data_IF_267546156923
#
_entry.id   IF_267546156923
#
_cell.length_a   1.000
_cell.length_b   1.000
_cell.length_c   1.000
_cell.angle_alpha   90.00
_cell.angle_beta   90.00
_cell.angle_gamma   90.00
#
_symmetry.space_group_name_H-M   'P 1'
#
loop_
_entity.id
_entity.type
_entity.pdbx_description
1 polymer ?
#
# COMPACT_ATOMS: atom_id res chain seq x y z
N UNK A 1 21.34 18.38 12.14
CA UNK A 1 20.28 18.99 10.38
C UNK A 1 18.94 19.39 11.56
N UNK A 2 17.89 19.90 10.82
CA UNK A 2 16.70 19.72 11.42
C UNK A 2 16.22 18.62 10.75
N UNK A 3 15.39 18.22 11.92
CA UNK A 3 14.64 17.14 12.07
C UNK A 3 14.04 17.19 10.62
N UNK A 4 13.63 16.24 9.60
CA UNK A 4 12.93 16.94 8.06
C UNK A 4 11.60 16.09 9.00
N UNK A 5 10.72 17.42 8.85
CA UNK A 5 9.31 17.29 9.04
C UNK A 5 8.83 15.98 8.45
N UNK A 6 7.90 14.93 9.05
CA UNK A 6 7.38 14.06 8.74
C UNK A 6 6.03 14.53 7.27
N UNK A 7 6.16 14.13 6.58
CA UNK A 7 4.60 14.78 5.67
C UNK A 7 3.63 13.59 6.12
N UNK A 8 2.51 13.93 6.42
CA UNK A 8 1.40 13.45 7.11
C UNK A 8 0.18 13.63 6.22
N UNK A 9 -0.47 12.28 6.25
CA UNK A 9 -1.46 12.16 5.44
C UNK A 9 -2.47 10.72 5.25
N UNK A 10 -3.75 10.75 4.57
CA UNK A 10 -4.23 9.33 4.73
C UNK A 10 -4.84 8.85 3.42
N UNK A 11 -5.07 7.57 3.59
CA UNK A 11 -5.48 6.75 2.38
C UNK A 11 -7.00 7.42 2.34
N UNK A 12 -7.88 7.42 0.92
CA UNK A 12 -9.16 7.20 0.65
C UNK A 12 -9.66 6.44 1.34
N UNK A 13 -9.32 4.91 1.38
CA UNK A 13 -9.92 3.67 1.70
C UNK A 13 -10.20 3.75 3.35
N UNK A 14 -9.23 4.41 4.34
CA UNK A 14 -9.84 4.34 5.48
C UNK A 14 -11.06 5.35 5.81
N UNK A 15 -11.66 6.34 4.74
CA UNK A 15 -12.95 6.91 4.67
C UNK A 15 -13.97 6.35 4.32
N UNK A 16 -13.70 5.22 2.94
CA UNK A 16 -14.59 4.73 2.02
C UNK A 16 -15.72 4.39 2.19
N UNK A 17 -16.52 4.29 3.79
CA UNK A 17 -17.16 4.35 4.30
C UNK A 17 -18.55 5.92 4.23
N UNK A 18 -18.07 6.98 3.87
CA UNK A 18 -18.52 8.12 3.89
C UNK A 18 -18.79 8.38 2.42
N UNK A 19 -18.29 7.45 1.21
CA UNK A 19 -18.59 7.71 0.30
C UNK A 19 -18.16 8.72 -0.46
N UNK A 20 -17.09 9.38 -0.11
CA UNK A 20 -16.41 10.66 -0.70
C UNK A 20 -15.76 10.00 -2.16
N UNK A 21 -15.77 10.87 -3.02
CA UNK A 21 -14.63 11.34 -4.37
C UNK A 21 -13.60 11.87 -3.84
N UNK A 22 -12.66 12.06 -4.91
CA UNK A 22 -11.10 12.63 -4.53
C UNK A 22 -11.49 14.19 -4.01
N UNK A 23 -12.32 15.22 -5.00
CA UNK A 23 -12.41 16.25 -4.46
C UNK A 23 -12.20 16.36 -3.35
N UNK A 24 -13.50 15.80 -2.57
CA UNK A 24 -14.23 15.80 -1.17
C UNK A 24 -12.84 15.68 -0.21
N UNK A 25 -12.68 14.60 -0.48
CA UNK A 25 -11.11 13.78 0.55
C UNK A 25 -10.19 14.92 0.20
N UNK A 26 -9.68 15.65 -0.75
CA UNK A 26 -8.76 16.78 -0.98
C UNK A 26 -9.36 17.64 0.47
N UNK A 27 -9.84 18.73 -0.15
CA UNK A 27 -10.84 19.18 0.70
C UNK A 27 -11.13 18.93 2.24
N UNK A 28 -11.23 18.02 2.64
CA UNK A 28 -10.97 16.99 4.45
C UNK A 28 -9.32 17.42 4.35
N UNK A 29 -8.56 16.80 3.60
CA UNK A 29 -6.84 16.99 3.75
C UNK A 29 -6.74 18.31 4.08
N UNK A 30 -6.82 19.31 2.97
CA UNK A 30 -6.97 20.52 3.23
C UNK A 30 -7.56 21.29 5.16
N UNK A 31 -8.79 20.91 5.50
CA UNK A 31 -9.41 21.12 6.51
C UNK A 31 -8.49 20.65 7.82
N UNK A 32 -7.91 19.53 7.51
CA UNK A 32 -6.80 19.09 8.47
C UNK A 32 -5.56 19.48 8.69
N UNK A 33 -5.24 20.49 7.44
CA UNK A 33 -4.03 20.60 7.22
C UNK A 33 -2.75 19.41 7.18
N UNK A 34 -3.38 18.66 6.12
CA UNK A 34 -2.11 17.52 6.26
C UNK A 34 -1.61 17.67 4.41
N UNK A 35 -0.57 16.89 4.36
CA UNK A 35 0.28 17.40 3.68
C UNK A 35 0.18 16.20 2.53
N UNK A 36 -0.81 15.14 2.19
CA UNK A 36 -0.27 14.08 1.41
C UNK A 36 -1.89 13.36 1.46
N UNK A 37 -2.52 12.88 0.28
CA UNK A 37 -3.25 12.16 -0.01
C UNK A 37 -2.77 10.93 -0.94
N UNK A 38 -3.27 10.05 -0.79
CA UNK A 38 -3.57 8.53 -1.16
C UNK A 38 -4.45 8.00 -1.67
N UNK A 39 -4.62 7.87 -3.34
CA UNK A 39 -5.73 7.12 -3.54
C UNK A 39 -5.45 6.34 -4.05
N UNK A 40 -5.81 5.43 -3.40
CA UNK A 40 -5.32 3.42 -3.86
C UNK A 40 -6.38 2.59 -4.69
N UNK A 41 -7.56 3.57 -4.83
CA UNK A 41 -8.69 2.54 -6.09
C UNK A 41 -8.87 3.69 -7.29
N UNK A 42 -9.40 3.48 -8.37
CA UNK A 42 -9.77 4.45 -9.02
C UNK A 42 -11.13 4.70 -9.00
N UNK A 43 -12.31 3.81 -8.08
CA UNK A 43 -13.14 4.33 -7.94
C UNK A 43 -13.59 5.48 -7.35
N UNK A 44 -12.30 6.19 -6.49
CA UNK A 44 -12.72 7.61 -5.99
C UNK A 44 -12.43 8.80 -6.59
N UNK A 45 -12.00 8.53 -7.95
CA UNK A 45 -12.08 9.43 -8.98
C UNK A 45 -13.85 10.15 -9.29
N UNK A 46 -13.98 11.05 -9.48
CA UNK A 46 -14.81 10.99 -10.29
C UNK A 46 -15.23 11.29 -11.95
N UNK A 47 -13.74 10.94 -12.68
CA UNK A 47 -13.88 10.96 -13.95
C UNK A 47 -11.81 10.78 -13.92
N UNK A 48 -12.07 9.76 -14.31
CA UNK A 48 -10.65 9.48 -15.43
C UNK A 48 -10.21 10.65 -16.61
N UNK A 49 -10.59 11.47 -16.80
CA UNK A 49 -10.59 12.10 -18.27
C UNK A 49 -9.32 13.24 -17.67
N UNK A 50 -8.92 13.32 -19.01
CA UNK A 50 -7.08 13.53 -18.71
C UNK A 50 -6.91 14.94 -17.53
N UNK A 51 -8.39 15.98 -18.33
CA UNK A 51 -8.39 17.28 -17.81
C UNK A 51 -9.05 17.56 -16.22
N UNK A 52 -9.88 16.48 -16.07
CA UNK A 52 -10.66 16.00 -14.73
C UNK A 52 -9.19 16.15 -13.79
N UNK A 53 -8.39 14.96 -14.46
CA UNK A 53 -7.01 14.60 -13.21
C UNK A 53 -6.27 15.98 -12.95
N UNK A 54 -5.78 16.66 -14.09
CA UNK A 54 -5.38 17.97 -13.87
C UNK A 54 -5.65 18.99 -13.26
N UNK A 55 -7.29 18.90 -13.22
CA UNK A 55 -7.55 19.75 -12.42
C UNK A 55 -7.91 19.90 -11.35
N UNK A 56 -7.78 18.38 -10.61
CA UNK A 56 -7.40 17.69 -9.64
C UNK A 56 -6.16 17.80 -8.70
N UNK A 57 -5.16 17.63 -9.60
CA UNK A 57 -3.82 17.91 -9.65
C UNK A 57 -3.43 19.96 -9.35
N UNK A 58 -4.33 20.58 -9.84
CA UNK A 58 -3.87 22.20 -9.81
C UNK A 58 -5.25 22.02 -8.16
N UNK A 59 -5.46 21.94 -8.26
CA UNK A 59 -6.48 21.92 -6.75
C UNK A 59 -5.26 21.47 -5.80
N UNK A 60 -4.82 20.52 -5.58
CA UNK A 60 -4.03 19.70 -4.85
C UNK A 60 -2.79 20.42 -4.70
N UNK A 61 -2.47 21.33 -5.52
CA UNK A 61 -1.03 22.33 -5.28
C UNK A 61 -1.51 23.62 -4.94
N UNK A 62 -2.52 24.28 -5.40
CA UNK A 62 -3.10 25.64 -4.62
C UNK A 62 -3.46 25.35 -3.14
N UNK A 63 -3.65 23.74 -2.22
CA UNK A 63 -3.77 23.63 -1.14
C UNK A 63 -2.05 23.26 -0.77
N UNK A 64 -1.64 22.67 -1.28
CA UNK A 64 0.04 22.72 -0.79
C UNK A 64 -0.23 21.20 -1.00
N UNK A 65 -1.07 20.64 -0.71
CA UNK A 65 -1.15 18.91 -0.95
C UNK A 65 -0.75 18.08 -2.14
N UNK A 66 0.33 16.92 -1.37
CA UNK A 66 0.98 15.96 -2.56
C UNK A 66 -0.14 14.40 -2.45
N UNK A 67 -0.51 14.52 -3.89
CA UNK A 67 -1.22 13.26 -4.68
C UNK A 67 -0.35 12.27 -4.54
N UNK A 68 -0.62 10.88 -4.23
CA UNK A 68 0.08 9.87 -4.43
C UNK A 68 -1.44 9.02 -5.59
N UNK A 69 -0.70 8.21 -6.06
CA UNK A 69 -2.06 7.07 -6.91
C UNK A 69 -1.41 5.74 -6.72
N UNK A 70 -2.74 5.11 -6.62
CA UNK A 70 -2.68 3.94 -6.48
C UNK A 70 -3.96 2.91 -7.26
N UNK A 71 -3.63 1.99 -7.37
CA UNK A 71 -4.48 0.53 -7.40
C UNK A 71 -4.47 -0.98 -6.49
N UNK A 72 -5.45 -1.77 -6.90
CA UNK A 72 -5.80 -3.11 -6.03
C UNK A 72 -4.44 -4.17 -7.12
N UNK A 73 -4.84 -5.03 -7.38
CA UNK A 73 -3.65 -6.31 -7.23
C UNK A 73 -3.41 -6.14 -8.75
N UNK A 74 -2.26 -6.36 -9.16
CA UNK A 74 -1.56 -6.27 -10.42
C UNK A 74 -1.58 -8.05 -10.69
N UNK A 75 -1.76 -9.04 -9.90
CA UNK A 75 -1.35 -10.41 -10.07
C UNK A 75 -2.71 -11.06 -10.81
N UNK A 76 -2.28 -11.38 -12.22
CA UNK A 76 -3.69 -11.64 -12.78
C UNK A 76 -4.89 -12.73 -12.38
N UNK A 77 -3.77 -13.69 -11.44
CA UNK A 77 -4.72 -14.77 -11.03
C UNK A 77 -5.27 -14.99 -9.54
N UNK A 78 -4.58 -13.47 -8.96
CA UNK A 78 -5.43 -13.15 -7.19
C UNK A 78 -6.36 -12.92 -7.77
N UNK A 79 -7.19 -13.66 -6.15
CA UNK A 79 -8.42 -13.88 -5.73
C UNK A 79 -9.04 -12.41 -5.48
N UNK A 80 -8.03 -11.13 -5.58
CA UNK A 80 -8.86 -9.90 -5.32
C UNK A 80 -8.73 -9.53 -6.87
N UNK A 81 -8.02 -9.88 -7.85
CA UNK A 81 -7.79 -9.58 -9.13
C UNK A 81 -9.16 -8.83 -10.21
N UNK A 82 -9.85 -8.29 -10.17
CA UNK A 82 -10.86 -7.30 -11.29
C UNK A 82 -10.43 -7.84 -12.69
N UNK A 83 -10.65 -8.61 -13.79
CA UNK A 83 -10.55 -8.73 -15.21
C UNK A 83 -11.83 -7.72 -15.81
N UNK A 84 -12.88 -7.31 -15.46
CA UNK A 84 -13.57 -6.49 -16.07
C UNK A 84 -13.23 -4.86 -16.04
N UNK A 85 -11.77 -4.59 -15.81
CA UNK A 85 -10.81 -3.52 -15.85
C UNK A 85 -10.28 -3.23 -17.12
N UNK A 86 -10.13 -4.50 -17.94
CA UNK A 86 -8.70 -5.06 -18.37
C UNK A 86 -7.64 -5.72 -17.90
N UNK A 87 -6.74 -6.15 -18.35
CA UNK A 87 -6.02 -6.97 -17.87
C UNK A 87 -5.08 -6.15 -17.20
N UNK A 88 -4.33 -7.51 -16.32
CA UNK A 88 -3.38 -6.20 -15.71
C UNK A 88 -2.26 -5.49 -15.54
N UNK A 89 -1.69 -5.74 -17.17
CA UNK A 89 -0.89 -4.37 -17.56
C UNK A 89 -1.97 -3.26 -18.07
N UNK A 90 -2.80 -3.51 -18.57
CA UNK A 90 -3.88 -2.48 -19.06
C UNK A 90 -4.35 -1.52 -17.49
N UNK A 91 -4.65 -2.23 -16.69
CA UNK A 91 -4.60 -1.48 -15.25
C UNK A 91 -3.90 -0.93 -14.81
N UNK A 92 -2.37 -1.51 -14.61
CA UNK A 92 -1.17 -0.95 -14.53
C UNK A 92 -0.81 0.55 -15.30
N UNK A 93 -0.84 0.62 -16.56
CA UNK A 93 -0.72 1.38 -17.36
C UNK A 93 -1.43 2.37 -17.06
N UNK A 94 -3.05 2.70 -16.51
CA UNK A 94 -3.87 3.59 -16.61
C UNK A 94 -3.11 4.00 -14.97
N UNK A 95 -2.96 3.32 -14.31
CA UNK A 95 -2.22 4.08 -12.86
C UNK A 95 -1.19 4.44 -13.21
N UNK A 96 -0.26 4.52 -14.02
CA UNK A 96 0.95 5.32 -13.96
C UNK A 96 0.47 6.48 -15.00
N UNK A 97 -0.48 6.13 -15.94
CA UNK A 97 -1.31 7.77 -16.81
C UNK A 97 -2.18 8.63 -15.70
N UNK A 98 -2.33 8.17 -14.73
CA UNK A 98 -3.23 8.83 -13.55
C UNK A 98 -1.86 9.43 -12.67
N UNK A 99 -1.19 8.15 -11.93
CA UNK A 99 0.16 9.14 -11.55
C UNK A 99 0.81 10.44 -12.04
N UNK A 100 1.16 10.00 -13.37
CA UNK A 100 1.90 11.53 -14.22
C UNK A 100 0.87 12.59 -14.07
N UNK A 101 -0.67 12.18 -14.38
CA UNK A 101 -1.75 13.33 -14.29
C UNK A 101 -1.52 14.17 -13.02
N UNK A 102 -1.62 14.11 -12.08
CA UNK A 102 -1.79 14.13 -10.58
C UNK A 102 -0.35 14.63 -10.12
N UNK A 103 0.90 14.12 -10.81
CA UNK A 103 2.30 14.56 -10.02
C UNK A 103 2.31 13.39 -8.84
N UNK A 104 2.05 12.56 -8.98
CA UNK A 104 2.11 11.38 -7.98
C UNK A 104 3.88 10.24 -8.47
N UNK A 105 4.82 10.66 -7.05
CA UNK A 105 5.79 9.89 -7.60
C UNK A 105 5.68 8.68 -7.70
N UNK A 106 5.00 7.88 -7.47
CA UNK A 106 4.32 6.67 -7.24
C UNK A 106 3.62 6.06 -7.88
N UNK A 107 3.02 4.86 -8.25
CA UNK A 107 2.14 3.63 -8.61
C UNK A 107 1.85 2.98 -7.36
N UNK A 108 0.72 3.05 -6.41
CA UNK A 108 1.08 2.11 -5.68
C UNK A 108 -0.39 0.97 -5.81
N UNK A 109 0.18 -0.68 -6.19
CA UNK A 109 -0.20 -1.49 -6.18
C UNK A 109 -0.25 -2.90 -5.13
N UNK A 110 -1.05 -3.49 -5.16
CA UNK A 110 -0.70 -5.11 -4.30
C UNK A 110 -0.45 -5.93 -5.26
N UNK A 111 -0.11 -7.11 -4.77
CA UNK A 111 -0.02 -8.87 -5.01
C UNK A 111 -1.73 -9.15 -5.30
N UNK A 112 -1.59 -9.22 -3.81
CA UNK A 112 -3.24 -10.33 -3.41
C UNK A 112 -3.83 -10.14 -1.87
N UNK A 113 -3.26 -11.08 -1.85
CA UNK A 113 -3.94 -11.63 0.05
C UNK A 113 -4.22 -12.63 0.64
N UNK A 114 -3.66 -13.24 1.86
CA UNK A 114 -3.52 -14.76 2.20
C UNK A 114 -4.23 -15.90 1.51
N UNK A 115 -5.01 -15.80 0.92
CA UNK A 115 -5.74 -16.91 -0.07
C UNK A 115 -5.56 -17.31 -1.17
N UNK A 116 -4.38 -15.91 -1.09
CA UNK A 116 -3.40 -16.70 -3.03
C UNK A 116 -1.94 -17.25 -2.18
N UNK A 117 -1.80 -17.18 -0.71
CA UNK A 117 -0.70 -17.95 -0.76
C UNK A 117 -1.18 -19.60 -0.87
N UNK A 118 -2.52 -19.93 -0.58
CA UNK A 118 -3.24 -21.26 -0.86
C UNK A 118 -3.65 -21.62 -2.01
N UNK A 119 -3.45 -20.76 -3.00
CA UNK A 119 -3.65 -20.75 -4.32
C UNK A 119 -2.74 -21.88 -5.48
N UNK A 120 -2.69 -22.34 -6.23
CA UNK A 120 -2.06 -23.25 -6.98
C UNK A 120 -0.96 -22.42 -7.55
N UNK A 121 0.75 -23.54 -6.73
CA UNK A 121 1.48 -22.82 -6.73
C UNK A 121 2.43 -21.98 -6.12
N UNK A 122 1.09 -21.61 -5.00
CA UNK A 122 1.37 -20.18 -3.86
C UNK A 122 1.52 -19.20 -4.16
N UNK A 123 2.49 -18.48 -3.34
CA UNK A 123 2.50 -17.21 -3.02
C UNK A 123 3.98 -17.01 -4.28
N UNK A 124 4.28 -17.88 -4.28
CA UNK A 124 5.55 -18.28 -5.55
C UNK A 124 5.15 -17.78 -6.60
N UNK A 125 4.26 -18.48 -7.26
CA UNK A 125 3.99 -18.30 -8.67
C UNK A 125 2.95 -16.89 -8.74
N UNK A 126 2.93 -16.96 -7.80
CA UNK A 126 1.87 -15.06 -7.67
C UNK A 126 2.91 -14.22 -7.85
N UNK A 127 3.85 -14.69 -7.17
CA UNK A 127 5.50 -13.60 -7.43
C UNK A 127 5.66 -13.46 -8.75
N UNK A 128 5.58 -14.48 -9.19
CA UNK A 128 6.25 -15.04 -10.66
C UNK A 128 5.31 -13.83 -11.50
N UNK A 129 3.66 -14.13 -11.42
CA UNK A 129 3.01 -13.34 -12.48
C UNK A 129 3.08 -11.95 -12.31
N UNK A 130 3.40 -11.58 -10.82
CA UNK A 130 3.18 -10.39 -10.88
C UNK A 130 4.62 -9.47 -11.17
N UNK A 131 5.77 -10.08 -11.20
CA UNK A 131 7.44 -9.65 -11.97
C UNK A 131 6.55 -10.06 -13.49
N UNK A 132 6.81 -10.74 -14.22
CA UNK A 132 5.84 -10.39 -15.48
C UNK A 132 5.50 -9.40 -15.85
N UNK A 133 3.99 -8.85 -15.31
CA UNK A 133 3.48 -7.75 -15.30
C UNK A 133 4.22 -6.53 -15.17
N UNK A 134 4.86 -6.90 -13.99
CA UNK A 134 5.62 -5.05 -13.98
C UNK A 134 6.78 -5.02 -14.88
N UNK A 135 7.80 -6.34 -15.58
CA UNK A 135 8.43 -6.23 -16.39
C UNK A 135 7.75 -5.32 -18.07
N UNK A 136 7.08 -5.60 -18.28
CA UNK A 136 5.78 -5.25 -19.08
C UNK A 136 6.22 -3.57 -19.33
N UNK A 137 5.92 -3.04 -18.48
CA UNK A 137 5.53 -1.09 -17.74
C UNK A 137 6.52 -0.44 -17.12
N UNK A 138 7.77 -1.45 -17.49
CA UNK A 138 9.51 -1.10 -16.73
C UNK A 138 9.80 0.32 -17.58
N UNK A 139 10.11 0.26 -19.23
CA UNK A 139 10.48 1.65 -19.90
C UNK A 139 9.70 2.57 -19.31
N UNK A 140 8.12 2.27 -19.45
CA UNK A 140 6.76 3.67 -19.66
C UNK A 140 6.70 4.24 -18.24
N UNK A 141 7.05 3.50 -16.83
CA UNK A 141 7.72 4.03 -15.76
C UNK A 141 8.85 4.69 -15.81
N UNK A 142 9.77 4.63 -15.97
CA UNK A 142 10.73 4.70 -15.95
C UNK A 142 11.00 6.01 -16.89
N UNK A 143 10.19 6.24 -17.84
CA UNK A 143 10.76 7.50 -18.22
C UNK A 143 9.06 8.81 -18.26
N UNK A 144 8.48 7.79 -16.91
CA UNK A 144 7.76 8.63 -16.54
C UNK A 144 7.83 9.37 -15.33
N UNK A 145 9.24 8.66 -14.59
CA UNK A 145 10.04 8.99 -14.01
C UNK A 145 9.05 8.42 -12.34
N UNK A 146 8.29 7.51 -12.91
CA UNK A 146 7.69 7.18 -11.52
C UNK A 146 7.84 5.59 -11.19
N UNK A 147 7.95 5.72 -9.83
CA UNK A 147 8.27 4.52 -9.58
C UNK A 147 6.89 3.87 -9.13
N UNK A 148 6.85 2.03 -8.98
CA UNK A 148 5.68 0.95 -8.98
C UNK A 148 6.25 0.77 -7.19
N UNK A 149 5.04 1.32 -6.49
CA UNK A 149 4.98 0.53 -4.95
C UNK A 149 4.45 -0.35 -4.34
N UNK A 150 5.24 -1.30 -4.23
CA UNK A 150 3.88 -2.94 -3.89
C UNK A 150 3.96 -2.86 -2.29
N UNK A 151 2.14 -2.79 -2.76
CA UNK A 151 2.65 -2.78 -0.58
C UNK A 151 2.13 -4.38 -0.79
N UNK A 152 3.00 -4.68 1.07
CA UNK A 152 2.82 -6.03 1.49
C UNK A 152 0.89 -5.82 1.77
N UNK A 153 0.43 -6.79 1.07
CA UNK A 153 -0.84 -6.76 1.39
C UNK A 153 -1.74 -8.07 2.20
N UNK A 154 -2.52 -7.40 3.09
CA UNK A 154 -3.74 -8.13 3.63
C UNK A 154 -2.90 -9.66 4.02
N UNK A 155 -1.97 -10.15 4.30
CA UNK A 155 -1.49 -11.08 4.14
C UNK A 155 -0.77 -12.21 3.31
N UNK A 156 -0.62 -11.40 2.19
CA UNK A 156 0.11 -12.28 1.05
C UNK A 156 0.97 -12.46 1.14
N UNK A 157 1.98 -10.90 1.37
CA UNK A 157 3.71 -11.34 1.61
C UNK A 157 3.97 -10.73 2.67
N UNK A 158 5.54 -11.52 3.50
CA UNK A 158 6.08 -11.12 4.56
C UNK A 158 6.95 -10.09 4.01
N UNK A 159 7.55 -9.39 4.92
CA UNK A 159 8.96 -7.73 4.11
C UNK A 159 9.89 -8.51 3.06
N UNK A 160 10.14 -10.03 3.72
CA UNK A 160 11.14 -10.99 2.74
C UNK A 160 10.76 -11.34 1.26
N UNK A 161 9.53 -11.78 1.34
CA UNK A 161 9.18 -12.03 0.33
C UNK A 161 8.77 -10.44 -0.80
N UNK A 162 8.29 -9.66 -0.02
CA UNK A 162 8.11 -8.39 -0.60
C UNK A 162 9.59 -7.96 -1.11
N UNK A 163 10.60 -8.15 -0.60
CA UNK A 163 12.16 -7.50 -1.08
C UNK A 163 12.75 -8.26 -1.60
N UNK A 164 12.24 -9.88 -2.04
CA UNK A 164 12.83 -10.54 -2.78
C UNK A 164 12.30 -10.54 -3.98
N UNK A 165 11.15 -9.59 -4.14
CA UNK A 165 10.40 -9.48 -5.54
C UNK A 165 10.57 -8.02 -6.13
N UNK A 166 11.02 -7.57 -5.08
CA UNK A 166 11.63 -6.21 -5.57
C UNK A 166 12.73 -5.71 -6.35
N UNK A 167 13.64 -6.74 -5.60
CA UNK A 167 14.72 -7.47 -6.08
C UNK A 167 14.81 -7.92 -7.63
N UNK A 168 14.31 -8.87 -7.72
CA UNK A 168 14.51 -9.37 -9.24
C UNK A 168 13.41 -8.40 -10.26
N UNK A 169 12.32 -7.27 -9.65
CA UNK A 169 12.25 -6.02 -10.45
C UNK A 169 13.54 -5.34 -11.13
N UNK A 170 13.99 -5.13 -9.64
CA UNK A 170 15.08 -3.85 -10.10
C UNK A 170 14.99 -2.65 -9.30
N UNK A 171 15.54 -2.56 -7.89
CA UNK A 171 15.27 -1.23 -7.19
C UNK A 171 15.04 0.15 -7.34
N UNK A 172 15.53 0.18 -8.98
CA UNK A 172 15.76 1.58 -9.87
C UNK A 172 14.14 2.05 -10.39
N UNK A 173 12.92 0.94 -10.58
CA UNK A 173 11.80 1.42 -10.38
C UNK A 173 10.76 0.69 -9.49
N UNK A 174 11.05 -0.73 -9.02
CA UNK A 174 10.06 -1.01 -7.83
C UNK A 174 10.63 -0.54 -6.55
N UNK A 175 9.76 -0.38 -5.54
CA UNK A 175 9.88 -0.34 -4.05
C UNK A 175 8.54 -0.64 -3.03
N UNK A 176 8.48 -0.96 -2.31
CA UNK A 176 7.16 -1.13 -1.45
C UNK A 176 6.49 0.27 -1.06
N UNK A 177 5.80 0.34 -0.45
CA UNK A 177 4.79 0.72 0.28
C UNK A 177 4.64 -0.14 1.48
N UNK A 178 4.85 0.20 2.85
CA UNK A 178 5.08 -0.50 3.73
C UNK A 178 3.48 -0.09 4.49
N UNK A 179 2.74 -1.72 4.83
CA UNK A 179 1.85 -1.19 5.29
C UNK A 179 2.25 -2.07 7.06
N UNK A 180 1.79 -1.02 8.06
CA UNK A 180 2.17 -2.07 9.46
C UNK A 180 0.89 -3.02 9.90
N UNK A 181 -0.19 -2.68 9.80
CA UNK A 181 -1.43 -3.49 10.04
C UNK A 181 -1.13 -4.69 9.13
N UNK A 182 -1.16 -4.73 7.73
CA UNK A 182 -0.83 -5.94 7.39
C UNK A 182 0.56 -6.93 7.15
N UNK A 183 1.44 -6.18 8.09
CA UNK A 183 2.82 -7.22 8.67
C UNK A 183 2.28 -8.12 9.67
N UNK A 184 1.67 -7.64 10.80
CA UNK A 184 0.90 -8.71 11.54
C UNK A 184 0.14 -9.74 11.20
N UNK A 185 -0.68 -9.30 10.04
CA UNK A 185 -1.70 -10.71 9.46
C UNK A 185 -0.02 -11.46 8.56
N UNK A 186 0.69 -11.13 8.19
CA UNK A 186 1.81 -11.86 7.45
C UNK A 186 2.48 -12.92 8.69
N UNK A 187 2.14 -12.47 10.07
CA UNK A 187 2.72 -13.17 10.95
C UNK A 187 4.29 -12.55 11.28
N UNK A 188 4.48 -10.91 10.97
CA UNK A 188 5.70 -10.04 11.25
C UNK A 188 5.42 -9.07 11.84
N UNK A 189 6.39 -8.95 12.79
CA UNK A 189 6.10 -7.48 13.58
C UNK A 189 6.56 -6.29 12.63
N UNK A 190 5.54 -5.34 12.78
CA UNK A 190 6.26 -4.04 12.41
C UNK A 190 7.41 -3.12 12.14
N UNK A 191 8.05 -3.45 12.96
CA UNK A 191 9.18 -2.90 13.24
C UNK A 191 9.80 -3.74 12.54
N UNK A 192 10.10 -5.16 12.25
CA UNK A 192 10.95 -6.39 11.51
C UNK A 192 10.33 -5.70 9.80
N UNK A 193 9.46 -5.68 9.70
CA UNK A 193 8.90 -5.16 8.33
C UNK A 193 9.89 -3.98 8.33
N UNK A 194 9.40 -2.98 8.78
CA UNK A 194 10.27 -1.69 8.67
C UNK A 194 12.14 -1.67 8.29
N UNK A 195 12.62 -2.46 9.30
CA UNK A 195 13.64 -2.89 9.34
C UNK A 195 14.44 -3.34 7.75
N UNK A 196 13.56 -4.28 7.06
CA UNK A 196 13.78 -4.71 5.77
C UNK A 196 13.29 -4.05 4.93
N UNK A 197 12.11 -3.22 4.66
CA UNK A 197 11.56 -2.84 3.69
C UNK A 197 12.01 -1.24 3.35
N UNK A 198 11.97 -0.78 4.65
CA UNK A 198 12.55 0.90 4.79
C UNK A 198 13.16 1.23 3.86
N UNK A 199 14.89 0.72 3.46
CA UNK A 199 15.82 1.52 2.16
C UNK A 199 14.97 0.94 0.85
N UNK A 200 13.82 0.41 1.26
CA UNK A 200 13.37 0.62 -0.39
C UNK A 200 11.81 1.45 -0.60
N UNK A 201 11.22 1.33 0.96
CA UNK A 201 9.85 2.39 0.59
C UNK A 201 9.79 3.52 0.36
N UNK A 202 8.89 3.98 -0.60
CA UNK A 202 8.46 4.70 -1.23
C UNK A 202 7.13 5.25 -0.76
N UNK A 203 6.13 4.46 -0.03
CA UNK A 203 4.85 4.95 0.39
C UNK A 203 4.41 4.36 1.56
N UNK A 204 3.52 4.40 2.18
CA UNK A 204 3.17 3.76 3.85
C UNK A 204 1.55 3.10 3.96
N UNK A 205 1.48 2.54 4.77
CA UNK A 205 -0.03 2.68 5.04
C UNK A 205 0.08 2.29 6.71
N UNK A 206 -0.48 3.15 7.40
CA UNK A 206 -0.13 3.23 8.73
C UNK A 206 -1.32 3.12 9.06
N UNK A 207 -1.23 2.33 10.12
CA UNK A 207 -2.26 1.50 11.06
C UNK A 207 -1.86 1.33 12.73
N UNK A 208 -2.61 0.79 13.42
CA UNK A 208 -1.80 0.05 14.80
C UNK A 208 -2.75 -1.29 14.65
N UNK A 209 -2.86 -1.90 15.82
CA UNK A 209 -3.43 -3.50 15.52
C UNK A 209 -3.56 -4.07 17.65
N UNK A 210 -4.72 -4.57 17.40
CA UNK A 210 -4.50 -5.22 18.67
C UNK A 210 -4.49 -6.58 18.22
N UNK A 211 -3.82 -7.29 19.44
CA UNK A 211 -3.87 -8.51 18.78
C UNK A 211 -4.67 -9.47 20.67
N UNK A 212 -5.16 -10.53 20.22
CA UNK A 212 -5.77 -11.22 21.72
C UNK A 212 -5.61 -12.74 21.57
N UNK A 213 -5.54 -13.97 22.29
CA UNK A 213 -5.06 -14.85 22.19
C UNK A 213 -7.27 -15.33 21.92
N UNK A 214 -6.97 -16.71 21.42
CA UNK A 214 -8.40 -17.99 20.65
C UNK A 214 -7.88 -19.06 21.19
N UNK A 215 -8.64 -20.10 21.37
CA UNK A 215 -8.45 -21.24 21.49
C UNK A 215 -7.83 -21.97 20.40
N UNK A 216 -7.74 -21.11 19.27
CA UNK A 216 -7.29 -21.70 17.81
C UNK A 216 -6.15 -21.03 17.51
N UNK A 217 -5.50 -19.97 18.37
CA UNK A 217 -4.93 -18.76 17.90
C UNK A 217 -4.70 -17.78 18.39
N UNK A 218 -4.89 -16.36 17.74
CA UNK A 218 -5.08 -15.26 17.71
C UNK A 218 -6.48 -15.06 16.66
N UNK A 219 -6.63 -13.36 17.47
CA UNK A 219 -6.81 -12.18 16.50
C UNK A 219 -6.74 -11.19 16.68
N UNK A 220 -6.39 -11.07 15.19
CA UNK A 220 -5.84 -9.55 15.25
C UNK A 220 -7.12 -8.57 14.71
N UNK A 221 -7.26 -6.76 15.13
CA UNK A 221 -7.92 -6.01 14.90
C UNK A 221 -6.97 -4.94 14.54
N UNK A 222 -7.27 -4.29 13.48
CA UNK A 222 -6.80 -3.07 13.20
C UNK A 222 -7.18 -1.77 14.20
N UNK A 223 -6.72 -0.84 14.81
CA UNK A 223 -7.10 -0.12 15.57
C UNK A 223 -6.24 1.51 15.22
N UNK A 224 -6.78 2.70 16.08
CA UNK A 224 -6.27 3.69 15.44
C UNK A 224 -4.33 3.90 16.12
N UNK A 225 -3.80 4.58 15.46
CA UNK A 225 -2.34 4.72 16.09
C UNK A 225 -2.48 5.18 17.36
N UNK A 226 -1.30 4.36 18.10
CA UNK A 226 -1.20 4.75 19.67
C UNK A 226 -2.18 4.25 20.66
N UNK A 227 -2.89 3.06 20.01
CA UNK A 227 -4.05 2.80 20.96
C UNK A 227 -4.05 1.61 20.63
N UNK A 228 -3.14 0.57 19.83
CA UNK A 228 -2.72 -1.00 19.70
C UNK A 228 -1.56 -1.10 20.32
N UNK A 229 -0.53 -1.79 19.94
CA UNK A 229 0.45 -2.64 20.29
C UNK A 229 2.20 -2.14 19.18
N UNK A 230 1.74 -1.36 18.42
CA UNK A 230 3.30 -0.95 18.30
C UNK A 230 3.81 0.18 19.10
N UNK A 231 5.11 0.00 19.05
CA UNK A 231 6.05 0.82 19.42
C UNK A 231 6.62 2.26 18.96
N UNK A 232 5.36 3.05 18.70
CA UNK A 232 5.47 3.69 17.71
C UNK A 232 6.75 4.77 17.39
N UNK A 233 6.75 4.67 19.28
CA UNK A 233 8.50 5.56 19.84
C UNK A 233 9.49 5.11 19.02
N UNK A 234 9.52 3.64 18.98
CA UNK A 234 10.94 3.31 18.37
C UNK A 234 10.95 3.05 16.38
N UNK A 235 9.54 2.89 15.87
CA UNK A 235 9.19 2.70 15.22
C UNK A 235 9.80 4.29 14.50
N UNK A 236 8.72 4.97 14.69
CA UNK A 236 9.06 6.24 13.72
C UNK A 236 10.88 7.11 13.94
N UNK A 237 11.21 6.51 15.08
CA UNK A 237 13.10 7.03 14.90
C UNK A 237 13.62 6.02 13.85
N UNK A 238 13.41 5.02 13.74
CA UNK A 238 13.42 4.04 12.44
C UNK A 238 13.11 4.73 11.66
N UNK A 239 12.02 4.74 11.57
CA UNK A 239 11.68 5.10 9.90
C UNK A 239 12.38 6.56 9.55
N UNK A 240 12.86 7.46 10.46
CA UNK A 240 13.25 8.58 9.72
C UNK A 240 14.47 8.47 9.55
N UNK A 241 15.13 7.64 10.36
CA UNK A 241 16.73 6.90 9.57
C UNK A 241 16.52 6.04 7.93
N UNK A 242 15.81 5.13 8.36
CA UNK A 242 15.63 4.37 6.73
C UNK A 242 15.09 4.77 5.68
N UNK A 243 13.90 5.80 5.81
CA UNK A 243 12.70 5.93 4.72
C UNK A 243 12.89 7.37 5.14
N UNK A 244 13.10 8.65 5.22
CA UNK A 244 12.70 9.77 5.59
C UNK A 244 12.06 10.81 4.77
N UNK A 245 12.21 10.19 3.22
CA UNK A 245 11.05 10.87 2.01
C UNK A 245 10.30 9.99 1.83
N UNK A 246 9.52 9.06 2.50
CA UNK A 246 8.47 8.10 2.20
C UNK A 246 7.16 8.98 3.04
N UNK A 247 6.12 9.26 2.84
CA UNK A 247 4.76 9.73 3.54
C UNK A 247 4.29 8.90 4.81
N UNK A 248 3.90 9.07 5.94
CA UNK A 248 2.98 8.92 6.97
C UNK A 248 1.58 8.97 6.45
N UNK A 249 1.05 8.08 5.67
CA UNK A 249 -0.26 7.95 5.35
C UNK A 249 -1.02 6.79 6.26
N UNK A 250 -1.56 7.41 6.74
CA UNK A 250 -2.67 6.73 7.62
C UNK A 250 -3.81 5.96 7.13
N UNK A 251 -3.76 4.33 7.23
CA UNK A 251 -4.98 3.53 6.71
C UNK A 251 -5.61 2.73 8.06
N UNK A 252 -6.09 3.60 8.35
CA UNK A 252 -7.09 2.71 9.81
C UNK A 252 -7.98 2.28 8.98
N UNK A 253 -8.41 0.74 9.37
CA UNK A 253 -9.45 0.29 9.29
C UNK A 253 -10.17 -0.06 10.08
N UNK A 254 -11.53 -0.32 11.19
CA UNK A 254 -11.59 -0.90 12.11
C UNK A 254 -12.95 -1.88 11.81
N UNK A 255 -13.19 -2.46 12.42
CA UNK A 255 -14.50 -3.22 12.58
C UNK A 255 -14.48 -4.67 12.08
N UNK A 256 -13.18 -4.97 11.55
CA UNK A 256 -12.79 -6.66 10.96
C UNK A 256 -11.99 -7.17 11.73
N UNK A 257 -11.87 -7.77 12.64
CA UNK A 257 -11.17 -8.86 13.15
C UNK A 257 -10.68 -10.12 12.43
N UNK A 258 -9.73 -10.03 12.35
CA UNK A 258 -8.78 -11.60 11.31
C UNK A 258 -8.32 -12.34 12.10
N UNK A 259 -8.57 -13.35 11.93
CA UNK A 259 -8.99 -14.73 12.76
C UNK A 259 -7.36 -15.34 12.36
N UNK A 260 -6.20 -15.47 12.95
CA UNK A 260 -5.24 -16.16 12.92
C UNK A 260 -5.56 -17.76 13.68
N UNK A 261 -5.45 -18.72 13.03
CA UNK A 261 -5.50 -20.41 13.72
C UNK A 261 -3.92 -20.52 13.75
N UNK A 262 -3.50 -19.60 14.38
CA UNK A 262 -1.50 -20.40 14.23
C UNK A 262 -1.61 -21.42 15.35
N UNK A 263 -2.64 -22.00 15.85
CA UNK A 263 -2.45 -23.23 16.90
C UNK A 263 -2.90 -24.58 15.90
N UNK A 264 -3.33 -24.71 15.10
CA UNK A 264 -3.85 -25.79 14.12
C UNK A 264 -2.49 -25.98 12.82
N UNK A 265 -2.47 -26.82 12.55
CA UNK A 265 -1.38 -27.38 11.23
C UNK A 265 -1.22 -27.08 10.22
N UNK A 266 -3.03 -27.19 9.57
CA UNK A 266 -3.38 -26.49 8.34
C UNK A 266 -3.02 -25.24 8.04
N UNK A 267 -3.36 -24.40 8.91
CA UNK A 267 -2.52 -23.04 9.22
C UNK A 267 -1.26 -22.74 8.52
N UNK A 268 -0.46 -23.77 8.30
CA UNK A 268 1.32 -23.72 8.09
C UNK A 268 1.38 -23.97 7.30
N UNK A 269 0.55 -24.86 6.46
CA UNK A 269 0.24 -25.24 5.04
C UNK A 269 0.42 -23.92 3.61
N UNK A 270 0.41 -22.70 4.06
CA UNK A 270 0.38 -21.63 3.49
C UNK A 270 1.64 -21.17 3.40
N UNK A 271 2.65 -21.42 4.54
CA UNK A 271 4.06 -20.48 4.91
C UNK A 271 4.91 -20.98 5.08
#
# INVERSE_FOLDING_TARGET
MPNPSLRLGFDNYALRALGWKARQLLDYAAALKLDAVLFSDFDVYESLADDALRELKHRADDLGIKLYAGMLSICPSSVIFDPRRGSAEEQLRLCLRIAKLLGSPVARCVLGKVEDRRSVGGIAARIDETLAVLSTVRSEAMDAGIKIAVENHAGDMNSTELLELIDAAGRDFVGATLDTGNALWALEEPLTALETLGPVTLCTGIRDSYLWETPEGATLQWTSVGTGLVDWPAFFKRFAELCPQAPVILETISGRPIFLPVLRDYFWDAY
#
